data_IF_508677744858
#
_entry.id   IF_508677744858
#
_cell.length_a   1.000
_cell.length_b   1.000
_cell.length_c   1.000
_cell.angle_alpha   90.00
_cell.angle_beta   90.00
_cell.angle_gamma   90.00
#
_symmetry.space_group_name_H-M   'P 1'
#
loop_
_entity.id
_entity.type
_entity.pdbx_description
1 polymer ?
#
# COMPACT_ATOMS: atom_id res chain seq x y z
N UNK A 1 11.68 -13.29 -2.55
CA UNK A 1 11.01 -13.42 -1.44
C UNK A 1 9.74 -13.81 -1.71
N UNK A 2 9.15 -15.27 -1.63
CA UNK A 2 8.31 -15.96 -2.10
C UNK A 2 7.08 -15.96 -0.64
N UNK A 3 5.50 -15.66 -1.11
CA UNK A 3 4.24 -15.61 -0.25
C UNK A 3 4.25 -14.51 1.09
N UNK A 4 5.26 -13.65 0.16
CA UNK A 4 5.16 -12.15 1.31
C UNK A 4 5.00 -10.71 0.18
N UNK A 5 3.94 -9.84 0.69
CA UNK A 5 3.69 -8.85 0.07
C UNK A 5 4.46 -7.68 1.25
N UNK A 6 4.79 -6.70 0.63
CA UNK A 6 5.35 -5.34 1.48
C UNK A 6 4.20 -4.04 1.44
N UNK A 7 3.69 -4.12 2.08
CA UNK A 7 2.22 -2.76 2.25
C UNK A 7 3.15 -1.89 2.72
N UNK A 8 2.67 -0.80 2.13
CA UNK A 8 3.05 0.30 2.41
C UNK A 8 1.75 1.30 3.49
N UNK A 9 1.39 1.53 4.59
CA UNK A 9 0.18 1.94 5.15
C UNK A 9 0.39 3.35 6.00
N UNK A 10 -0.62 4.37 4.92
CA UNK A 10 -0.61 5.78 5.26
C UNK A 10 -1.56 6.07 6.11
N UNK A 11 -1.01 6.71 7.53
CA UNK A 11 -1.85 7.38 8.44
C UNK A 11 -1.69 8.69 8.68
N UNK A 12 -2.63 9.21 8.93
CA UNK A 12 -2.29 10.42 10.06
C UNK A 12 -2.49 10.60 11.29
N UNK A 13 -1.22 11.16 11.71
CA UNK A 13 -0.60 11.52 13.08
C UNK A 13 -0.73 12.81 13.50
N UNK A 14 -1.24 13.08 14.38
CA UNK A 14 -1.02 14.90 15.44
C UNK A 14 0.51 14.84 15.33
N UNK A 15 1.17 16.07 15.36
CA UNK A 15 2.62 15.82 15.80
C UNK A 15 2.34 16.27 17.63
N UNK A 16 2.96 15.63 18.58
CA UNK A 16 2.54 15.65 20.00
C UNK A 16 3.22 17.45 20.28
N UNK A 17 3.52 18.15 19.81
CA UNK A 17 4.12 19.33 20.30
C UNK A 17 3.44 20.22 19.37
N UNK A 18 3.71 20.63 18.12
CA UNK A 18 2.78 21.43 17.42
C UNK A 18 1.81 21.13 16.56
N UNK A 19 0.84 20.12 16.89
CA UNK A 19 -0.60 19.69 16.89
C UNK A 19 -0.64 19.91 15.55
N UNK A 20 0.07 19.95 14.64
CA UNK A 20 0.08 19.76 12.79
C UNK A 20 0.18 18.35 12.72
N UNK A 21 -1.16 17.69 11.85
CA UNK A 21 -1.57 17.13 11.80
C UNK A 21 -0.66 16.58 10.21
N UNK A 22 -0.10 15.29 10.45
CA UNK A 22 1.66 14.79 9.49
C UNK A 22 1.01 13.44 9.07
N UNK A 23 0.90 13.09 7.72
CA UNK A 23 1.14 11.98 6.99
C UNK A 23 2.38 11.32 7.56
N UNK A 24 2.54 9.92 7.91
CA UNK A 24 3.10 8.78 7.95
C UNK A 24 2.99 7.68 7.18
N UNK A 25 4.01 7.10 6.76
CA UNK A 25 4.15 5.78 6.15
C UNK A 25 4.74 4.40 6.66
N UNK A 26 4.12 3.60 7.11
CA UNK A 26 4.97 2.68 8.12
C UNK A 26 4.58 0.81 6.65
N UNK A 27 5.77 0.26 6.64
CA UNK A 27 5.81 -0.79 6.02
C UNK A 27 5.28 -2.36 6.94
N UNK A 28 4.76 -2.58 6.22
CA UNK A 28 3.95 -4.19 6.50
C UNK A 28 4.58 -5.35 5.71
N UNK A 29 4.78 -6.52 6.63
CA UNK A 29 5.13 -7.48 6.17
C UNK A 29 3.65 -8.85 5.78
N UNK A 30 3.00 -8.79 4.96
CA UNK A 30 1.99 -9.63 4.74
C UNK A 30 1.95 -11.04 4.12
N UNK A 31 1.46 -12.39 4.50
CA UNK A 31 1.47 -13.54 4.18
C UNK A 31 0.65 -13.27 2.96
N UNK A 32 0.88 -13.67 1.71
CA UNK A 32 -0.22 -14.29 1.18
C UNK A 32 0.26 -15.73 0.40
N UNK A 33 -0.45 -16.59 0.44
CA UNK A 33 -0.30 -18.01 0.05
C UNK A 33 -0.04 -18.95 -1.14
N UNK A 34 -1.09 -17.71 -1.94
CA UNK A 34 -1.07 -18.01 -3.59
C UNK A 34 -0.43 -17.12 -4.22
N UNK A 35 0.34 -15.53 -3.74
CA UNK A 35 0.93 -15.07 -4.28
C UNK A 35 0.04 -14.12 -5.44
N UNK A 36 -1.43 -13.92 -5.21
CA UNK A 36 -2.07 -13.12 -6.06
C UNK A 36 -2.12 -11.85 -5.87
N UNK A 37 -1.16 -11.53 -5.06
CA UNK A 37 -1.06 -9.66 -5.07
C UNK A 37 -0.13 -9.22 -6.19
N UNK A 38 -0.60 -8.39 -7.00
CA UNK A 38 0.12 -7.36 -7.63
C UNK A 38 0.45 -6.52 -7.21
N UNK A 39 1.81 -5.71 -7.75
CA UNK A 39 2.64 -4.36 -7.53
C UNK A 39 1.22 -3.80 -8.05
N UNK A 40 1.20 -2.43 -6.95
CA UNK A 40 -0.32 -1.05 -7.02
C UNK A 40 -0.92 -1.73 -6.54
N UNK A 41 -1.59 -2.98 -5.96
CA UNK A 41 -3.02 -3.61 -5.72
C UNK A 41 -3.31 -2.61 -4.00
N UNK A 42 -4.55 -2.16 -3.61
CA UNK A 42 -4.82 -2.01 -3.12
C UNK A 42 -5.57 -3.14 -2.68
N UNK A 43 -5.28 -3.72 -1.24
CA UNK A 43 -4.91 -4.93 -0.18
C UNK A 43 -5.80 -4.13 1.43
N UNK A 44 -6.84 -5.24 1.63
CA UNK A 44 -6.80 -5.40 2.61
C UNK A 44 -5.97 -6.19 4.13
N UNK A 45 -5.32 -5.84 5.10
CA UNK A 45 -4.71 -6.58 5.89
C UNK A 45 -4.76 -6.77 6.85
N UNK A 46 -4.64 -8.05 7.75
CA UNK A 46 -5.16 -8.30 9.32
C UNK A 46 -4.33 -9.40 10.38
N UNK A 47 -4.45 -8.79 11.28
CA UNK A 47 -3.41 -9.19 11.86
C UNK A 47 -3.50 -10.78 12.34
N UNK A 48 -2.47 -11.86 12.77
CA UNK A 48 -2.54 -13.03 12.63
C UNK A 48 -1.30 -13.50 14.09
N UNK A 49 -1.50 -14.67 13.52
CA UNK A 49 0.13 -15.30 14.51
C UNK A 49 1.09 -15.14 13.92
N UNK A 50 1.99 -14.52 14.59
CA UNK A 50 3.35 -14.50 13.93
C UNK A 50 3.79 -15.91 13.20
N UNK A 51 3.72 -15.66 11.34
CA UNK A 51 4.50 -16.73 10.67
C UNK A 51 5.77 -16.56 10.66
N UNK A 52 6.58 -15.43 10.52
CA UNK A 52 8.08 -14.93 10.72
C UNK A 52 8.67 -13.91 11.66
N UNK A 53 9.58 -13.83 11.83
CA UNK A 53 10.45 -12.79 12.25
C UNK A 53 9.20 -11.41 12.09
N UNK A 54 8.92 -11.70 10.95
CA UNK A 54 8.55 -9.77 10.69
C UNK A 54 7.02 -10.14 10.20
N UNK A 55 6.77 -11.43 9.11
CA UNK A 55 5.75 -11.19 8.54
C UNK A 55 4.66 -11.65 10.08
N UNK A 56 3.43 -10.59 10.46
CA UNK A 56 2.22 -11.17 11.89
C UNK A 56 1.27 -10.15 10.88
N UNK A 57 1.12 -10.27 9.41
CA UNK A 57 -0.18 -9.97 9.01
C UNK A 57 -0.62 -10.82 7.85
N UNK A 58 -1.57 -11.02 7.11
CA UNK A 58 -2.06 -11.57 6.56
C UNK A 58 -3.44 -10.97 5.43
N UNK A 59 -2.71 -11.63 3.73
CA UNK A 59 -3.71 -9.99 3.21
C UNK A 59 -5.01 -10.97 3.22
N UNK A 60 -6.18 -10.40 3.88
CA UNK A 60 -7.52 -10.87 3.72
C UNK A 60 -8.26 -10.55 2.15
N UNK A 61 -8.49 -9.36 1.77
CA UNK A 61 -8.99 -8.89 0.65
C UNK A 61 -7.95 -8.23 -0.35
N UNK A 62 -8.39 -8.10 -1.80
CA UNK A 62 -7.65 -7.47 -2.67
C UNK A 62 -8.86 -6.58 -3.11
N UNK A 63 -8.72 -4.95 -2.55
CA UNK A 63 -9.75 -3.98 -2.90
C UNK A 63 -9.78 -3.70 -4.01
N UNK A 64 -9.05 -3.07 -4.51
CA UNK A 64 -8.88 -2.79 -5.98
C UNK A 64 -7.41 -3.32 -6.40
N UNK A 65 -7.91 -3.82 -7.63
CA UNK A 65 -6.76 -4.54 -8.57
C UNK A 65 -6.18 -3.05 -9.46
N UNK A 66 -4.36 -2.98 -9.35
CA UNK A 66 -4.09 -2.28 -10.43
C UNK A 66 -4.20 -2.66 -11.87
N UNK A 67 -5.12 -2.65 -12.64
CA UNK A 67 -5.04 -2.75 -13.82
C UNK A 67 -4.53 -1.64 -14.63
N UNK A 68 -3.77 -2.61 -15.96
CA UNK A 68 -2.96 -1.29 -16.48
C UNK A 68 -3.84 -0.23 -17.41
N UNK A 69 -4.76 -0.61 -17.90
CA UNK A 69 -5.51 0.47 -17.92
C UNK A 69 -5.45 1.96 -17.60
N UNK A 70 -6.11 1.45 -16.15
CA UNK A 70 -6.50 2.51 -15.00
C UNK A 70 -5.16 2.92 -14.85
N UNK A 71 -3.98 2.44 -15.04
CA UNK A 71 -2.83 3.31 -14.34
C UNK A 71 -2.15 4.48 -15.80
N UNK A 72 -2.69 3.68 -16.86
CA UNK A 72 -2.54 4.64 -17.98
C UNK A 72 -3.10 6.08 -18.31
N UNK A 73 -4.50 5.45 -18.31
CA UNK A 73 -5.85 6.70 -17.80
C UNK A 73 -4.93 7.71 -16.91
N UNK A 74 -4.86 7.48 -15.61
CA UNK A 74 -4.14 8.02 -14.56
C UNK A 74 -3.35 9.01 -15.01
N UNK A 75 -2.16 7.78 -15.92
CA UNK A 75 -0.94 8.92 -16.03
C UNK A 75 -1.13 10.01 -17.57
N UNK A 76 -1.93 9.63 -18.15
CA UNK A 76 -2.73 10.45 -19.29
C UNK A 76 -3.16 11.91 -18.63
N UNK A 77 -4.19 11.72 -17.90
CA UNK A 77 -4.49 12.87 -17.11
C UNK A 77 -3.79 13.67 -16.42
N UNK A 78 -2.87 13.18 -15.89
CA UNK A 78 -1.36 13.86 -14.68
C UNK A 78 -0.68 14.69 -16.17
N UNK A 79 -0.61 14.34 -17.15
CA UNK A 79 0.30 14.70 -17.95
C UNK A 79 -0.48 15.71 -18.34
N UNK A 80 -1.64 15.56 -18.81
CA UNK A 80 -2.59 16.74 -19.48
C UNK A 80 -3.44 18.08 -18.41
N UNK A 81 -2.72 17.34 -16.54
CA UNK A 81 -3.09 18.58 -15.69
C UNK A 81 -1.93 19.76 -15.77
N UNK A 82 -0.83 19.18 -16.57
CA UNK A 82 0.76 19.94 -16.43
C UNK A 82 1.53 19.89 -15.23
N UNK A 83 1.48 18.98 -14.29
CA UNK A 83 2.30 19.06 -13.03
C UNK A 83 3.40 18.17 -13.89
N UNK A 84 4.06 18.72 -14.63
CA UNK A 84 5.69 18.36 -14.94
C UNK A 84 6.62 20.04 -15.42
N UNK A 85 6.50 20.26 -14.27
CA UNK A 85 7.52 21.56 -14.41
C UNK A 85 7.81 21.93 -13.11
N UNK A 86 9.35 21.42 -12.37
CA UNK A 86 9.98 22.05 -11.25
C UNK A 86 10.54 21.30 -11.56
#
# INVERSE_FOLDING_TARGET
MDKTVVVAVDYWRRHPLYKKTVRRTSKFYAHDEYNLCRIGDLVLIEETRPISKLKRWVVRQILERATPEVQAELIEEREREGEVEA
#
